data_IF_919334474415
#
_entry.id   IF_919334474415
#
_cell.length_a   1.000
_cell.length_b   1.000
_cell.length_c   1.000
_cell.angle_alpha   90.00
_cell.angle_beta   90.00
_cell.angle_gamma   90.00
#
_symmetry.space_group_name_H-M   'P 1'
#
loop_
_entity.id
_entity.type
_entity.pdbx_description
1 polymer ?
#
# COMPACT_ATOMS: atom_id res chain seq x y z
N UNK A 1 44.28 -8.34 2.07
CA UNK A 1 42.91 -6.98 1.20
C UNK A 1 42.02 -7.19 1.77
N UNK A 2 41.75 -6.38 2.85
CA UNK A 2 40.13 -6.27 3.65
C UNK A 2 39.32 -6.10 2.77
N UNK A 3 38.38 -6.71 2.71
CA UNK A 3 36.92 -7.00 1.87
C UNK A 3 35.87 -5.99 2.67
N UNK A 4 36.12 -4.93 1.58
CA UNK A 4 35.31 -3.89 1.83
C UNK A 4 33.91 -4.06 1.10
N UNK A 5 32.31 -3.50 2.11
CA UNK A 5 31.08 -3.91 1.52
C UNK A 5 30.09 -2.59 1.85
N UNK A 6 29.91 -2.30 0.29
CA UNK A 6 28.80 -0.94 0.22
C UNK A 6 27.52 -1.63 0.84
N UNK A 7 26.99 -0.68 1.76
CA UNK A 7 25.78 -1.17 2.19
C UNK A 7 24.53 -0.08 2.24
N UNK A 8 23.56 0.10 1.76
CA UNK A 8 22.80 0.92 2.51
C UNK A 8 21.50 0.80 4.05
N UNK A 9 21.94 1.41 4.88
CA UNK A 9 21.46 1.30 6.24
C UNK A 9 19.88 2.47 6.05
N UNK A 10 19.33 1.58 7.39
CA UNK A 10 17.98 2.89 7.82
C UNK A 10 18.40 2.75 8.69
N UNK A 11 17.90 4.10 9.40
CA UNK A 11 18.39 4.89 10.43
C UNK A 11 16.69 5.48 10.99
N UNK A 12 16.17 4.92 12.07
CA UNK A 12 14.95 5.27 12.57
C UNK A 12 15.18 6.07 13.75
N UNK A 13 13.98 6.57 14.42
CA UNK A 13 14.26 7.03 15.38
C UNK A 13 14.89 8.66 15.96
N UNK A 14 14.96 9.05 14.41
CA UNK A 14 15.58 10.33 14.73
C UNK A 14 14.48 11.72 14.90
N UNK A 15 15.28 12.62 15.93
CA UNK A 15 14.72 14.01 16.34
C UNK A 15 15.43 14.91 15.55
N UNK A 16 14.76 15.90 15.37
CA UNK A 16 15.08 17.35 14.42
C UNK A 16 16.14 18.04 14.92
N UNK A 17 16.18 17.61 16.35
CA UNK A 17 17.98 18.11 16.69
C UNK A 17 19.13 17.28 16.17
N UNK A 18 18.85 16.49 15.58
CA UNK A 18 19.92 15.78 14.68
C UNK A 18 20.67 16.21 13.68
N UNK A 19 21.51 17.15 13.27
CA UNK A 19 22.06 17.04 12.05
C UNK A 19 22.59 15.93 10.93
N UNK A 20 22.90 16.51 10.02
CA UNK A 20 23.50 15.32 9.19
C UNK A 20 25.22 15.20 9.22
N UNK A 21 25.47 16.18 9.80
CA UNK A 21 27.34 16.13 10.79
C UNK A 21 27.25 15.63 11.69
N UNK A 22 26.08 15.48 12.47
CA UNK A 22 26.17 14.32 13.86
C UNK A 22 26.14 12.93 13.31
N UNK A 23 25.27 12.56 12.46
CA UNK A 23 25.27 11.31 11.59
C UNK A 23 26.50 11.18 11.09
N UNK A 24 27.22 11.50 10.29
CA UNK A 24 28.17 11.15 9.78
C UNK A 24 29.45 10.93 10.58
N UNK A 25 29.64 12.02 11.30
CA UNK A 25 30.72 12.18 12.53
C UNK A 25 30.33 10.56 13.73
N UNK A 26 29.55 10.11 13.85
CA UNK A 26 29.01 8.60 14.25
C UNK A 26 29.64 7.62 13.46
N UNK A 27 29.16 7.75 12.31
CA UNK A 27 29.03 6.88 11.33
C UNK A 27 30.36 6.40 10.39
N UNK A 28 31.18 7.76 10.58
CA UNK A 28 32.74 7.47 10.28
C UNK A 28 33.68 6.94 11.37
N UNK A 29 33.12 6.49 12.47
CA UNK A 29 33.81 5.48 13.37
C UNK A 29 33.58 4.37 13.30
N UNK A 30 32.93 3.94 12.21
CA UNK A 30 32.74 2.60 11.89
C UNK A 30 32.85 1.98 10.50
N UNK A 31 33.07 3.02 9.31
CA UNK A 31 33.76 2.87 8.19
C UNK A 31 33.18 4.02 7.06
N UNK A 32 33.75 3.88 6.12
CA UNK A 32 33.33 5.43 5.21
C UNK A 32 31.35 5.71 4.98
N UNK A 33 31.74 7.01 4.80
CA UNK A 33 30.10 7.33 4.27
C UNK A 33 29.79 7.92 3.11
N UNK A 34 29.74 7.34 1.93
CA UNK A 34 29.22 7.79 0.86
C UNK A 34 28.00 8.39 0.76
N UNK A 35 27.14 8.28 1.33
CA UNK A 35 25.88 9.31 0.86
C UNK A 35 24.85 8.98 2.52
N UNK A 36 24.40 10.10 2.63
CA UNK A 36 23.32 10.46 3.76
C UNK A 36 21.75 11.65 3.20
N UNK A 37 21.28 10.40 3.08
CA UNK A 37 19.85 10.79 2.46
C UNK A 37 18.51 10.43 3.24
N UNK A 38 17.81 11.57 3.62
CA UNK A 38 16.17 11.38 3.56
C UNK A 38 15.75 12.93 5.38
N UNK A 39 17.36 13.67 5.56
CA UNK A 39 17.68 14.17 6.58
C UNK A 39 16.65 15.44 6.38
N UNK A 40 15.56 16.04 7.40
CA UNK A 40 15.27 17.33 7.11
C UNK A 40 14.04 17.72 6.46
N UNK A 41 13.59 16.25 5.25
CA UNK A 41 13.20 16.12 4.60
C UNK A 41 11.44 16.43 5.47
N UNK A 42 10.53 17.18 5.16
CA UNK A 42 8.96 16.89 5.78
C UNK A 42 8.15 15.83 5.14
N UNK A 43 7.33 15.45 5.92
CA UNK A 43 6.27 14.13 5.70
C UNK A 43 4.79 14.67 5.14
N UNK A 44 4.48 13.97 4.75
CA UNK A 44 2.72 14.48 3.99
C UNK A 44 1.86 15.23 5.17
N UNK A 45 2.63 14.88 6.19
CA UNK A 45 1.90 16.07 7.28
C UNK A 45 2.39 17.12 8.05
N UNK A 46 3.63 17.22 7.20
CA UNK A 46 4.32 18.82 7.68
C UNK A 46 5.20 18.29 8.65
N UNK A 47 5.17 17.37 9.47
CA UNK A 47 6.22 17.26 10.49
C UNK A 47 7.76 16.52 9.73
N UNK A 48 8.48 16.98 10.75
CA UNK A 48 10.39 16.42 10.04
C UNK A 48 10.49 15.22 9.93
N UNK A 49 10.73 14.45 9.12
CA UNK A 49 10.90 12.59 9.01
C UNK A 49 11.34 12.20 10.00
N UNK A 50 11.37 11.20 10.57
CA UNK A 50 11.97 10.59 12.23
C UNK A 50 13.11 9.68 11.44
N UNK A 51 13.37 9.53 10.22
CA UNK A 51 14.44 8.44 9.72
C UNK A 51 15.13 8.57 8.38
N UNK A 52 16.12 8.09 8.18
CA UNK A 52 17.15 8.58 6.99
C UNK A 52 18.11 7.26 6.67
N UNK A 53 18.43 7.52 5.80
CA UNK A 53 19.12 6.56 4.72
C UNK A 53 20.73 6.67 5.09
N UNK A 54 21.54 6.02 5.11
CA UNK A 54 22.94 6.10 4.99
C UNK A 54 23.62 4.92 4.25
N UNK A 55 24.34 5.44 3.36
CA UNK A 55 25.23 4.42 2.12
C UNK A 55 26.66 4.06 2.58
N UNK A 56 27.01 2.81 3.60
CA UNK A 56 27.95 2.85 4.49
C UNK A 56 29.24 1.79 3.72
N UNK A 57 30.15 2.55 3.31
CA UNK A 57 31.00 1.63 3.04
C UNK A 57 32.66 1.12 4.29
N UNK A 58 32.11 -0.57 4.48
CA UNK A 58 32.83 -0.84 5.63
C UNK A 58 32.84 -2.15 5.74
N UNK A 59 33.80 -2.70 6.57
CA UNK A 59 34.14 -4.38 6.45
C UNK A 59 33.07 -4.40 7.19
N UNK A 60 33.05 -6.19 6.74
CA UNK A 60 31.53 -6.73 7.21
C UNK A 60 31.69 -6.83 8.85
N UNK A 61 32.93 -6.95 9.64
CA UNK A 61 32.93 -6.49 11.04
C UNK A 61 32.61 -5.17 11.41
N UNK A 62 32.76 -4.67 11.20
CA UNK A 62 32.50 -2.97 11.05
C UNK A 62 31.59 -2.85 11.06
N UNK A 63 30.85 -3.08 9.75
CA UNK A 63 29.07 -3.19 9.91
C UNK A 63 28.37 -3.91 10.77
N UNK A 64 29.28 -5.11 11.09
CA UNK A 64 28.11 -5.53 12.43
C UNK A 64 28.16 -5.11 13.66
N UNK A 65 28.91 -4.90 14.01
CA UNK A 65 29.43 -3.95 15.39
C UNK A 65 28.49 -2.94 15.16
N UNK A 66 29.11 -2.12 13.99
CA UNK A 66 27.89 -0.60 13.46
C UNK A 66 26.41 -0.91 13.95
N UNK A 67 25.83 -1.75 13.90
CA UNK A 67 24.39 -2.26 14.05
C UNK A 67 24.04 -2.85 15.38
N UNK A 68 24.80 -3.53 15.75
CA UNK A 68 24.79 -4.02 17.28
C UNK A 68 24.83 -2.64 18.33
N UNK A 69 26.07 -1.65 17.88
CA UNK A 69 26.17 -0.77 18.83
C UNK A 69 25.19 0.46 19.27
N UNK A 70 24.72 1.13 17.79
CA UNK A 70 23.79 2.15 17.51
C UNK A 70 22.76 1.59 17.49
N UNK A 71 22.14 0.34 17.18
CA UNK A 71 20.63 -0.12 17.46
C UNK A 71 20.41 -0.18 19.07
N UNK A 72 19.43 0.54 19.11
CA UNK A 72 19.13 0.44 20.60
C UNK A 72 19.48 1.50 21.56
N UNK A 73 20.94 2.03 20.62
CA UNK A 73 21.39 3.13 21.87
C UNK A 73 20.70 4.49 22.05
N UNK A 74 20.26 4.98 23.13
CA UNK A 74 19.94 6.44 23.38
C UNK A 74 20.72 7.65 22.90
N UNK A 75 20.26 8.49 21.88
CA UNK A 75 20.74 9.37 21.67
C UNK A 75 19.85 10.95 21.50
N UNK A 76 19.84 12.02 21.68
CA UNK A 76 18.89 12.75 21.69
C UNK A 76 17.73 12.91 21.88
N UNK A 77 17.44 11.72 23.66
CA UNK A 77 16.83 11.68 24.22
C UNK A 77 15.57 10.35 23.10
N UNK A 78 16.04 9.79 22.02
CA UNK A 78 15.06 9.06 21.32
C UNK A 78 16.26 7.41 21.39
N UNK A 79 15.55 6.32 21.20
CA UNK A 79 16.37 4.73 20.88
C UNK A 79 16.66 5.00 18.92
N UNK A 80 17.79 5.37 18.99
CA UNK A 80 17.93 4.42 17.80
C UNK A 80 17.85 3.52 17.44
N UNK A 81 16.81 3.19 15.85
CA UNK A 81 17.03 1.85 15.36
C UNK A 81 17.89 1.57 13.51
N UNK A 82 19.01 0.63 13.72
CA UNK A 82 19.26 0.58 12.75
C UNK A 82 18.84 -0.67 11.64
N UNK A 83 17.98 -0.64 10.95
CA UNK A 83 17.49 -1.58 10.08
C UNK A 83 18.49 -1.60 8.75
N UNK A 84 19.15 -2.99 9.09
CA UNK A 84 19.61 -3.49 7.99
C UNK A 84 19.07 -3.39 6.64
N UNK A 85 19.88 -3.45 5.30
CA UNK A 85 20.04 -3.29 4.04
C UNK A 85 18.73 -2.92 3.63
N UNK A 86 18.68 -1.84 3.54
CA UNK A 86 17.56 -1.37 3.20
C UNK A 86 17.02 -1.68 1.61
N UNK A 87 15.77 -1.47 1.32
CA UNK A 87 15.56 -2.39 0.37
C UNK A 87 15.40 -0.79 -0.10
N UNK A 88 16.22 -0.99 -1.75
CA UNK A 88 16.68 0.59 -2.72
C UNK A 88 15.17 1.39 -3.25
N UNK A 89 15.09 2.54 -3.08
CA UNK A 89 13.98 3.07 -3.61
C UNK A 89 13.05 2.81 -4.59
N UNK A 90 11.82 2.72 -4.53
CA UNK A 90 11.22 1.97 -5.55
C UNK A 90 11.11 2.55 -7.06
N UNK A 91 11.50 4.09 -7.18
CA UNK A 91 12.13 4.34 -8.01
C UNK A 91 13.35 4.08 -8.92
N UNK A 92 14.20 4.09 -8.04
CA UNK A 92 15.75 3.30 -8.47
C UNK A 92 15.71 1.42 -9.54
N UNK A 93 14.45 0.91 -8.44
CA UNK A 93 14.20 -0.31 -8.96
C UNK A 93 13.39 -0.40 -9.83
N UNK A 94 13.19 0.60 -10.20
CA UNK A 94 11.82 0.66 -11.71
C UNK A 94 13.24 0.89 -12.71
N UNK A 95 14.16 1.99 -12.61
CA UNK A 95 15.23 1.75 -13.70
C UNK A 95 16.65 0.76 -13.45
N UNK A 96 16.28 0.36 -12.39
CA UNK A 96 17.58 -0.75 -12.50
C UNK A 96 17.21 -2.15 -12.93
N UNK A 97 15.79 -2.35 -12.72
CA UNK A 97 14.88 -3.50 -13.65
C UNK A 97 15.06 -3.86 -14.91
N UNK A 98 15.75 -4.40 -15.34
CA UNK A 98 15.49 -5.12 -17.18
C UNK A 98 14.90 -6.69 -16.37
N UNK A 99 13.80 -6.15 -17.06
CA UNK A 99 12.59 -7.01 -17.43
C UNK A 99 12.71 -8.67 -16.93
N UNK A 100 12.99 -8.60 -15.53
CA UNK A 100 13.24 -9.92 -14.99
C UNK A 100 12.03 -10.38 -14.03
N UNK A 101 11.13 -11.00 -14.79
CA UNK A 101 10.61 -11.60 -13.84
C UNK A 101 10.85 -12.60 -13.57
N UNK A 102 10.83 -12.31 -11.83
CA UNK A 102 11.19 -13.67 -10.80
C UNK A 102 10.74 -15.29 -10.96
N UNK A 103 11.86 -15.50 -11.72
CA UNK A 103 12.11 -17.16 -12.35
C UNK A 103 11.73 -17.83 -10.65
N UNK A 104 11.18 -17.80 -9.31
CA UNK A 104 11.16 -18.31 -8.59
C UNK A 104 9.84 -19.14 -8.24
N UNK A 105 9.59 -20.06 -8.40
CA UNK A 105 8.43 -21.29 -8.48
C UNK A 105 8.17 -20.82 -6.84
N UNK A 106 7.04 -19.71 -7.02
CA UNK A 106 6.30 -19.73 -5.23
C UNK A 106 5.67 -20.89 -4.92
N UNK A 107 6.24 -21.18 -3.80
CA UNK A 107 5.56 -22.29 -3.48
C UNK A 107 4.10 -22.39 -2.72
N UNK A 108 3.48 -23.71 -3.43
CA UNK A 108 1.80 -23.87 -3.94
C UNK A 108 1.59 -23.52 -2.98
N UNK A 109 1.31 -23.01 -1.43
CA UNK A 109 0.31 -22.42 -0.62
C UNK A 109 0.02 -20.63 -1.18
N UNK A 110 1.55 -20.13 -1.48
CA UNK A 110 0.96 -18.87 -1.64
C UNK A 110 0.79 -18.55 -2.97
N UNK A 111 0.74 -19.45 -3.61
CA UNK A 111 0.20 -19.19 -5.58
C UNK A 111 -1.26 -18.90 -5.43
N UNK A 112 -1.83 -19.08 -4.52
CA UNK A 112 -3.28 -19.02 -4.81
C UNK A 112 -3.79 -17.49 -4.09
N UNK A 113 -3.50 -17.18 -2.77
CA UNK A 113 -3.30 -15.91 -2.37
C UNK A 113 -2.42 -14.73 -3.56
N UNK A 114 -1.45 -15.38 -3.95
CA UNK A 114 -0.95 -14.20 -4.72
C UNK A 114 -1.49 -13.93 -5.80
N UNK A 115 -2.24 -15.20 -6.17
CA UNK A 115 -3.11 -15.11 -7.48
C UNK A 115 -4.33 -14.40 -7.66
N UNK A 116 -5.20 -14.87 -6.31
CA UNK A 116 -6.33 -13.47 -5.79
C UNK A 116 -6.12 -12.05 -5.67
N UNK A 117 -4.70 -11.95 -4.79
CA UNK A 117 -4.20 -10.78 -4.82
C UNK A 117 -4.23 -9.84 -6.20
N UNK A 118 -4.01 -10.62 -7.44
CA UNK A 118 -2.42 -9.97 -8.75
C UNK A 118 -4.13 -10.24 -9.56
N UNK A 119 -4.99 -10.86 -9.36
CA UNK A 119 -5.90 -10.88 -10.43
C UNK A 119 -6.73 -9.30 -10.57
N UNK A 120 -6.71 -8.57 -9.84
CA UNK A 120 -7.36 -6.92 -10.22
C UNK A 120 -6.22 -6.64 -10.67
N UNK A 121 -5.16 -6.87 -10.15
CA UNK A 121 -3.55 -5.92 -11.00
C UNK A 121 -3.22 -6.36 -12.41
N UNK A 122 -3.25 -8.03 -13.28
CA UNK A 122 -3.25 -8.58 -13.95
C UNK A 122 -3.80 -7.26 -15.30
N UNK A 123 -5.33 -7.29 -14.82
CA UNK A 123 -5.97 -6.48 -15.90
C UNK A 123 -5.47 -5.17 -16.22
N UNK A 124 -4.85 -4.49 -15.09
CA UNK A 124 -4.60 -3.41 -15.65
C UNK A 124 -3.34 -3.09 -15.92
N UNK A 125 -2.47 -3.97 -15.59
CA UNK A 125 -0.71 -3.83 -15.91
C UNK A 125 -0.57 -4.48 -17.43
N UNK A 126 -0.81 -5.72 -17.61
CA UNK A 126 -0.69 -6.25 -19.17
C UNK A 126 -1.40 -5.93 -20.00
N UNK A 127 -0.27 -5.36 -20.94
CA UNK A 127 -1.33 -4.87 -22.17
C UNK A 127 -1.70 -6.14 -22.80
N UNK A 128 -2.93 -6.85 -23.11
CA UNK A 128 -3.73 -7.79 -23.70
C UNK A 128 -2.75 -7.88 -24.54
N UNK A 129 -2.65 -9.39 -25.31
CA UNK A 129 -1.75 -9.36 -26.44
C UNK A 129 -2.64 -8.66 -27.98
N UNK A 130 -3.93 -9.05 -27.92
CA UNK A 130 -4.91 -8.39 -28.37
C UNK A 130 -5.20 -6.62 -28.35
N UNK A 131 -4.49 -5.65 -28.92
CA UNK A 131 -4.52 -4.37 -29.15
C UNK A 131 -5.89 -3.71 -29.86
N UNK A 132 -6.64 -4.53 -30.38
CA UNK A 132 -8.01 -4.31 -31.78
C UNK A 132 -8.59 -3.45 -30.93
N UNK A 133 -9.25 -2.19 -31.06
CA UNK A 133 -9.95 -1.26 -30.90
C UNK A 133 -11.13 -2.14 -30.40
N UNK A 134 -12.02 -1.59 -29.41
CA UNK A 134 -12.67 -2.42 -28.95
C UNK A 134 -14.30 -2.02 -29.07
N UNK A 135 -14.76 -2.77 -29.97
CA UNK A 135 -16.33 -2.44 -31.02
C UNK A 135 -16.80 -2.78 -29.68
N UNK A 136 -18.44 -2.73 -30.10
CA UNK A 136 -19.82 -3.15 -28.96
C UNK A 136 -19.92 -4.43 -28.52
N UNK A 137 -19.30 -5.28 -29.90
CA UNK A 137 -19.95 -6.98 -29.85
C UNK A 137 -18.54 -7.39 -29.12
N UNK A 138 -17.22 -6.87 -29.70
CA UNK A 138 -16.04 -7.26 -28.58
C UNK A 138 -15.62 -6.61 -27.01
N UNK A 139 -16.34 -5.81 -26.39
CA UNK A 139 -16.95 -5.54 -25.16
C UNK A 139 -17.56 -6.65 -24.49
N UNK A 140 -18.52 -7.29 -24.78
CA UNK A 140 -19.06 -8.29 -24.40
C UNK A 140 -17.89 -9.82 -24.60
N UNK A 141 -16.84 -9.71 -24.86
CA UNK A 141 -16.12 -10.76 -24.80
C UNK A 141 -15.14 -10.38 -24.22
N UNK A 142 -14.21 -9.17 -24.11
CA UNK A 142 -13.70 -8.70 -22.82
C UNK A 142 -14.60 -8.15 -21.82
N UNK A 143 -14.51 -8.84 -21.02
CA UNK A 143 -15.51 -8.84 -19.43
C UNK A 143 -14.54 -7.50 -18.44
N UNK A 144 -14.06 -6.49 -19.17
CA UNK A 144 -13.56 -5.18 -18.45
C UNK A 144 -14.37 -4.29 -18.78
N UNK A 145 -15.17 -4.25 -20.30
CA UNK A 145 -16.11 -3.51 -20.72
C UNK A 145 -16.91 -3.72 -20.69
N UNK A 146 -17.88 -2.71 -20.39
CA UNK A 146 -19.38 -2.28 -20.39
C UNK A 146 -19.69 -1.46 -21.36
N UNK A 147 -20.94 -1.77 -22.12
CA UNK A 147 -21.72 -1.55 -22.64
C UNK A 147 -22.95 -0.70 -22.02
N UNK A 148 -23.13 0.69 -23.02
CA UNK A 148 -24.48 1.04 -21.95
C UNK A 148 -25.63 1.26 -22.90
N UNK A 149 -26.99 1.22 -22.75
CA UNK A 149 -28.29 0.91 -23.53
C UNK A 149 -27.97 2.26 -24.61
N UNK A 150 -27.08 2.65 -24.70
CA UNK A 150 -26.77 3.99 -26.38
C UNK A 150 -25.63 3.61 -27.07
N UNK A 151 -25.39 2.03 -26.76
CA UNK A 151 -24.53 1.41 -27.45
C UNK A 151 -23.22 2.03 -27.21
N UNK A 152 -22.65 2.98 -26.30
CA UNK A 152 -21.82 3.25 -25.53
C UNK A 152 -20.70 2.17 -25.39
N UNK A 153 -19.43 2.44 -25.43
CA UNK A 153 -18.48 1.09 -24.67
C UNK A 153 -17.53 2.19 -23.50
N UNK A 154 -17.82 1.59 -22.62
CA UNK A 154 -17.09 2.47 -21.71
C UNK A 154 -15.82 1.12 -20.63
N UNK A 155 -15.08 1.54 -19.95
CA UNK A 155 -14.03 0.88 -18.94
C UNK A 155 -14.61 1.25 -17.79
N UNK A 156 -15.10 1.00 -16.71
CA UNK A 156 -15.02 1.87 -15.28
C UNK A 156 -14.13 1.24 -14.16
N UNK A 157 -13.19 2.43 -14.13
CA UNK A 157 -12.10 2.17 -13.30
C UNK A 157 -12.44 2.79 -11.92
N UNK A 158 -12.15 1.71 -11.09
CA UNK A 158 -11.60 1.86 -9.61
C UNK A 158 -10.51 2.51 -9.50
N UNK A 159 -10.54 4.16 -8.60
CA UNK A 159 -9.48 4.78 -8.52
C UNK A 159 -9.35 5.15 -6.89
N UNK A 160 -8.32 5.23 -6.20
CA UNK A 160 -9.24 6.19 -5.13
C UNK A 160 -9.12 7.39 -5.30
N UNK A 161 -9.70 8.46 -4.76
CA UNK A 161 -9.96 9.73 -5.42
C UNK A 161 -8.89 10.27 -4.23
N UNK A 162 -8.13 11.28 -4.82
CA UNK A 162 -7.22 12.63 -4.18
C UNK A 162 -7.65 13.26 -2.88
N UNK A 163 -9.11 12.78 -2.36
CA UNK A 163 -9.74 13.96 -1.41
C UNK A 163 -10.71 12.39 -0.82
N UNK A 164 -10.90 12.49 0.02
CA UNK A 164 -12.19 11.97 0.56
C UNK A 164 -13.45 12.21 0.23
N UNK A 165 -14.50 11.47 -0.46
CA UNK A 165 -15.60 11.83 -0.98
C UNK A 165 -16.83 12.19 0.87
N UNK A 166 -17.69 13.49 0.25
CA UNK A 166 -18.37 13.72 1.39
C UNK A 166 -19.13 12.44 1.92
N UNK A 167 -19.73 12.34 3.16
CA UNK A 167 -20.56 11.38 3.81
C UNK A 167 -21.93 11.53 2.90
N UNK A 168 -22.48 10.12 2.40
CA UNK A 168 -23.51 10.47 1.77
C UNK A 168 -24.83 11.10 2.68
N UNK A 169 -25.47 12.02 1.99
CA UNK A 169 -26.80 12.19 2.79
C UNK A 169 -27.34 11.27 3.70
N UNK A 170 -28.31 11.29 4.92
CA UNK A 170 -28.78 10.75 5.39
C UNK A 170 -29.92 10.36 4.72
N UNK A 171 -30.37 10.07 3.86
CA UNK A 171 -31.62 10.60 3.27
C UNK A 171 -31.85 9.25 2.37
N UNK A 172 -30.24 8.72 1.80
CA UNK A 172 -30.18 7.74 0.74
C UNK A 172 -29.92 6.74 1.52
N UNK A 173 -29.46 6.83 2.58
CA UNK A 173 -29.38 5.74 3.45
C UNK A 173 -30.60 5.02 4.20
N UNK A 174 -31.77 6.02 4.65
CA UNK A 174 -32.87 5.35 4.66
C UNK A 174 -33.62 5.02 3.70
N UNK A 175 -33.56 5.28 2.83
CA UNK A 175 -34.48 4.70 1.70
C UNK A 175 -33.88 3.57 1.25
N UNK A 176 -33.02 2.86 1.73
CA UNK A 176 -32.49 1.51 1.55
C UNK A 176 -33.01 1.06 2.60
N UNK A 177 -33.68 0.79 3.51
CA UNK A 177 -34.46 0.44 5.10
C UNK A 177 -35.66 0.55 5.04
N UNK A 178 -36.37 0.92 4.18
CA UNK A 178 -37.67 0.93 4.17
C UNK A 178 -38.82 0.84 3.00
N UNK A 179 -38.81 -0.34 3.11
CA UNK A 179 -40.09 -1.64 2.23
C UNK A 179 -40.42 -2.47 2.84
N UNK A 180 -41.26 -2.95 3.49
CA UNK A 180 -42.46 -2.43 3.53
C UNK A 180 -43.15 -3.64 5.09
N UNK A 181 -43.94 -2.94 6.22
CA UNK A 181 -44.73 -3.20 7.06
C UNK A 181 -46.10 -2.60 6.61
N UNK A 182 -46.93 -3.24 6.05
CA UNK A 182 -48.73 -2.45 5.91
C UNK A 182 -49.29 -3.99 6.49
N UNK A 183 -49.79 -4.00 7.53
CA UNK A 183 -51.29 -4.43 8.50
C UNK A 183 -51.77 -5.61 7.87
N UNK A 184 -51.59 -6.77 9.12
CA UNK A 184 -52.33 -7.53 9.47
C UNK A 184 -52.77 -7.82 10.41
N UNK A 185 -53.90 -7.15 11.51
CA UNK A 185 -54.61 -7.69 12.81
C UNK A 185 -54.87 -8.80 13.00
N UNK A 186 -54.25 -9.70 14.04
CA UNK A 186 -54.64 -11.27 14.41
C UNK A 186 -53.78 -11.26 15.72
N UNK A 187 -54.21 -12.07 16.55
CA UNK A 187 -54.02 -11.78 18.35
C UNK A 187 -53.22 -13.12 18.09
N UNK A 188 -52.75 -12.68 19.84
CA UNK A 188 -52.21 -13.31 20.48
C UNK A 188 -50.65 -13.97 20.50
N UNK A 189 -49.86 -13.87 21.69
CA UNK A 189 -49.03 -14.91 21.85
C UNK A 189 -47.34 -14.69 21.87
N UNK A 190 -46.42 -14.38 22.75
CA UNK A 190 -45.29 -14.41 23.03
C UNK A 190 -44.53 -13.23 22.23
N UNK A 191 -44.03 -12.36 23.28
CA UNK A 191 -42.94 -11.22 23.50
C UNK A 191 -41.31 -11.61 23.45
N UNK A 192 -41.07 -12.43 22.01
CA UNK A 192 -40.12 -12.15 22.35
C UNK A 192 -39.47 -11.24 21.23
N UNK A 193 -38.37 -10.31 22.18
CA UNK A 193 -37.63 -9.12 21.18
C UNK A 193 -36.62 -10.02 20.26
N UNK A 194 -37.06 -9.84 18.75
CA UNK A 194 -36.37 -10.01 17.81
C UNK A 194 -35.15 -8.97 17.91
N UNK A 195 -34.03 -9.04 18.66
CA UNK A 195 -32.88 -8.15 18.40
C UNK A 195 -32.45 -7.54 17.14
N UNK A 196 -32.60 -6.63 17.26
CA UNK A 196 -32.56 -5.54 16.03
C UNK A 196 -31.39 -6.45 15.21
N UNK A 197 -31.54 -6.35 13.53
CA UNK A 197 -30.42 -7.27 13.05
C UNK A 197 -29.17 -6.34 12.72
N UNK A 198 -28.24 -6.47 13.47
CA UNK A 198 -26.69 -5.46 13.42
C UNK A 198 -26.69 -4.84 11.76
N UNK A 199 -26.48 -3.95 11.61
CA UNK A 199 -26.65 -3.29 10.31
C UNK A 199 -25.02 -4.05 9.05
N UNK A 200 -25.51 -4.14 8.04
CA UNK A 200 -24.53 -5.02 7.15
C UNK A 200 -23.28 -4.32 7.00
N UNK A 201 -22.49 -4.97 8.05
CA UNK A 201 -21.09 -4.27 8.03
C UNK A 201 -20.51 -4.16 6.88
N UNK A 202 -20.89 -5.31 5.74
CA UNK A 202 -19.83 -5.22 4.23
C UNK A 202 -20.45 -4.76 2.80
N UNK A 203 -20.37 -3.95 2.36
CA UNK A 203 -21.54 -3.48 1.43
C UNK A 203 -21.27 -4.91 -0.02
N UNK A 204 -22.72 -4.69 -0.26
CA UNK A 204 -23.07 -5.82 -1.03
C UNK A 204 -22.89 -5.22 -2.53
N UNK A 205 -22.51 -5.67 -3.73
CA UNK A 205 -23.14 -5.10 -4.37
C UNK A 205 -24.39 -5.39 -5.27
N UNK A 206 -24.99 -3.92 -5.45
CA UNK A 206 -26.43 -3.88 -6.43
C UNK A 206 -26.26 -3.08 -8.06
N UNK A 207 -26.67 -4.11 -8.45
CA UNK A 207 -26.97 -3.51 -10.45
C UNK A 207 -28.07 -2.36 -10.40
N UNK A 208 -27.63 -1.36 -10.30
CA UNK A 208 -28.49 0.12 -10.40
C UNK A 208 -28.84 0.07 -12.23
N UNK A 209 -29.94 -0.41 -12.43
CA UNK A 209 -30.43 0.14 -13.40
C UNK A 209 -31.11 0.93 -14.19
N UNK A 210 -30.97 1.31 -14.69
CA UNK A 210 -31.08 3.15 -15.04
C UNK A 210 -32.27 2.52 -16.33
N UNK A 211 -33.73 2.28 -16.14
CA UNK A 211 -34.62 2.42 -16.67
C UNK A 211 -35.11 3.42 -16.29
#
# INVERSE_FOLDING_TARGET
MEFTVTKRLHIAGLTPSISQQDLSRRLSSFGNVKSLDGLGILDGTGQPRKFAYATLEATPAKLSKCMNTLSGATWKGTKLRLGGETRLPRTARLYLSPNTLPSHPFTGYWRKTLNMLLKPLKVARLAKDDMEPTTAEMAERKGAWVVTPLGRVHRPLKMRPLRPLPPLPTSISVAARGRGDEKGKGKDMRKERKRAKKPDVRARRKKIDMT
#
